data_IF_131295906320
#
_entry.id   IF_131295906320
#
_cell.length_a   1.000
_cell.length_b   1.000
_cell.length_c   1.000
_cell.angle_alpha   90.00
_cell.angle_beta   90.00
_cell.angle_gamma   90.00
#
_symmetry.space_group_name_H-M   'P 1'
#
loop_
_entity.id
_entity.type
_entity.pdbx_description
1 polymer ?
#
# COMPACT_ATOMS: atom_id res chain seq x y z
N UNK A 1 4.75 -18.04 -9.73
CA UNK A 1 4.66 -16.65 -9.40
C UNK A 1 3.38 -16.27 -8.13
N UNK A 2 3.74 -15.84 -6.96
CA UNK A 2 2.96 -15.33 -5.85
C UNK A 2 3.88 -14.69 -5.49
N UNK A 3 2.70 -13.27 -5.07
CA UNK A 3 2.72 -12.31 -4.55
C UNK A 3 2.75 -12.52 -3.01
N UNK A 4 2.84 -12.73 -1.95
CA UNK A 4 2.21 -13.08 -0.29
C UNK A 4 1.89 -11.11 0.31
N UNK A 5 1.04 -11.33 0.61
CA UNK A 5 0.76 -9.91 1.24
C UNK A 5 0.77 -10.31 3.08
N UNK A 6 1.17 -9.31 3.92
CA UNK A 6 0.98 -9.41 5.19
C UNK A 6 0.24 -7.95 5.54
N UNK A 7 -0.31 -8.42 6.44
CA UNK A 7 -0.82 -6.88 6.73
C UNK A 7 -1.34 -6.60 8.24
N UNK A 8 -0.96 -5.45 8.11
CA UNK A 8 -0.68 -4.75 9.81
C UNK A 8 -1.83 -3.64 9.89
N UNK A 9 -2.85 -3.79 10.56
CA UNK A 9 -3.78 -2.82 11.17
C UNK A 9 -3.38 -2.05 12.31
N UNK A 10 -3.29 -1.01 11.69
CA UNK A 10 -3.02 0.52 12.97
C UNK A 10 -4.57 0.86 13.13
N UNK A 11 -4.76 1.75 13.91
CA UNK A 11 -5.98 2.92 14.44
C UNK A 11 -6.28 3.54 13.15
N UNK A 12 -5.87 4.24 12.63
CA UNK A 12 -6.07 5.35 11.39
C UNK A 12 -5.85 4.39 9.69
N UNK A 13 -5.09 3.67 9.76
CA UNK A 13 -4.67 2.98 8.42
C UNK A 13 -4.17 1.35 8.50
N UNK A 14 -4.35 0.54 7.32
CA UNK A 14 -3.62 -0.54 7.34
C UNK A 14 -2.51 -0.68 6.58
N UNK A 15 -1.59 -1.23 7.01
CA UNK A 15 -0.49 -0.96 6.30
C UNK A 15 -0.42 -2.58 5.62
N UNK A 16 -0.56 -2.83 3.79
CA UNK A 16 -0.22 -3.56 3.05
C UNK A 16 1.32 -4.31 2.80
N UNK A 17 2.10 -4.99 3.04
CA UNK A 17 3.28 -5.15 2.81
C UNK A 17 3.32 -6.70 1.93
N UNK A 18 3.78 -6.31 0.64
CA UNK A 18 3.77 -7.24 -0.35
C UNK A 18 5.46 -7.75 -0.61
N UNK A 19 5.43 -9.32 -0.92
CA UNK A 19 6.66 -9.49 -1.31
C UNK A 19 6.32 -10.44 -2.38
N UNK A 20 7.23 -10.06 -3.36
CA UNK A 20 7.41 -10.92 -4.86
C UNK A 20 8.49 -12.35 -4.14
N UNK A 21 8.13 -13.67 -4.81
CA UNK A 21 8.63 -14.65 -4.39
C UNK A 21 10.04 -15.03 -5.79
N UNK A 22 9.44 -14.18 -6.39
CA UNK A 22 10.19 -14.59 -8.13
C UNK A 22 10.42 -13.44 -8.89
N UNK A 23 11.03 -13.31 -9.98
CA UNK A 23 10.65 -12.50 -11.11
C UNK A 23 9.02 -12.39 -11.61
N UNK A 24 8.32 -11.25 -11.51
CA UNK A 24 7.16 -11.26 -11.72
C UNK A 24 6.87 -10.46 -13.43
N UNK A 25 5.90 -11.00 -14.12
CA UNK A 25 5.45 -11.06 -15.58
C UNK A 25 4.22 -9.67 -15.16
N UNK A 26 3.77 -8.75 -15.73
CA UNK A 26 1.96 -8.03 -15.83
C UNK A 26 0.96 -9.13 -16.10
N UNK A 27 1.29 -10.13 -16.44
CA UNK A 27 -0.19 -11.12 -16.65
C UNK A 27 -0.57 -11.63 -15.03
N UNK A 28 0.39 -11.31 -14.10
CA UNK A 28 -0.22 -11.54 -12.51
C UNK A 28 -1.41 -10.78 -11.96
N UNK A 29 -1.56 -9.41 -12.52
CA UNK A 29 -2.92 -8.71 -11.80
C UNK A 29 -4.14 -8.81 -12.37
N UNK A 30 -4.16 -9.92 -13.72
CA UNK A 30 -5.18 -10.47 -13.99
C UNK A 30 -5.98 -11.54 -13.05
N UNK A 31 -5.16 -12.47 -12.04
CA UNK A 31 -5.51 -13.11 -11.41
C UNK A 31 -4.95 -12.85 -9.72
N UNK A 32 -4.50 -11.97 -9.39
CA UNK A 32 -3.91 -11.05 -8.34
C UNK A 32 -5.49 -11.11 -7.08
N UNK A 33 -5.77 -11.31 -5.93
CA UNK A 33 -6.60 -11.28 -5.04
C UNK A 33 -5.54 -10.13 -4.17
N UNK A 34 -5.46 -8.69 -3.93
CA UNK A 34 -5.13 -8.28 -2.72
C UNK A 34 -6.30 -8.06 -1.45
N UNK A 35 -5.38 -8.27 -0.56
CA UNK A 35 -6.67 -9.00 0.43
C UNK A 35 -7.66 -7.77 0.93
N UNK A 36 -9.03 -7.99 1.06
CA UNK A 36 -10.13 -6.85 1.30
C UNK A 36 -9.81 -6.35 2.82
N UNK A 37 -10.03 -4.89 2.68
CA UNK A 37 -9.77 -3.65 3.76
C UNK A 37 -10.87 -2.98 4.51
N UNK A 38 -10.79 -2.37 5.12
CA UNK A 38 -12.04 -1.67 5.62
C UNK A 38 -11.93 -0.22 5.38
N UNK A 39 -12.51 0.23 4.28
CA UNK A 39 -12.45 1.48 3.52
C UNK A 39 -12.90 2.71 4.09
N UNK A 40 -13.45 2.72 5.72
CA UNK A 40 -13.63 3.70 6.55
C UNK A 40 -11.60 4.06 7.02
N UNK A 41 -10.76 3.54 6.66
CA UNK A 41 -9.21 3.45 7.34
C UNK A 41 -8.50 3.60 6.00
N UNK A 42 -6.97 4.51 5.94
CA UNK A 42 -6.12 4.81 4.94
C UNK A 42 -5.47 3.53 4.75
N UNK A 43 -4.60 3.26 3.70
CA UNK A 43 -3.76 2.43 3.34
C UNK A 43 -2.44 2.79 2.73
N UNK A 44 -1.36 2.15 3.37
CA UNK A 44 -0.02 2.24 3.47
C UNK A 44 0.50 0.81 2.54
N UNK A 45 0.80 1.23 1.12
CA UNK A 45 1.20 0.06 0.54
C UNK A 45 2.89 0.20 0.65
N UNK A 46 3.50 -0.87 0.93
CA UNK A 46 5.13 -0.85 0.85
C UNK A 46 5.30 -2.40 0.50
N UNK A 47 6.73 -2.74 0.16
CA UNK A 47 6.71 -3.75 -0.46
C UNK A 47 7.96 -3.43 -1.62
N UNK A 48 8.49 -3.92 -2.26
CA UNK A 48 9.72 -4.31 -3.11
C UNK A 48 9.68 -4.91 -4.69
N UNK A 49 9.10 -4.11 -5.47
CA UNK A 49 8.24 -4.17 -6.78
C UNK A 49 8.37 -3.55 -7.82
N UNK A 50 8.05 -3.65 -9.11
CA UNK A 50 7.76 -2.74 -10.50
C UNK A 50 6.85 -1.79 -10.14
N UNK A 51 6.61 -0.76 -10.60
CA UNK A 51 6.26 0.47 -10.68
C UNK A 51 4.50 0.13 -11.01
N UNK A 52 4.46 -0.91 -11.73
CA UNK A 52 3.35 -0.95 -12.77
C UNK A 52 2.46 -2.02 -11.24
N UNK A 53 3.22 -2.49 -10.20
CA UNK A 53 2.43 -3.63 -9.12
C UNK A 53 2.00 -2.05 -8.22
N UNK A 54 2.33 -1.13 -8.08
CA UNK A 54 2.40 -0.21 -6.76
C UNK A 54 1.26 0.20 -7.81
N UNK A 55 1.39 1.07 -8.45
CA UNK A 55 0.05 1.93 -9.30
C UNK A 55 -1.48 0.76 -9.67
N UNK A 56 -1.54 -0.43 -9.69
CA UNK A 56 -2.30 -1.33 -9.62
C UNK A 56 -3.37 -1.58 -8.33
N UNK A 57 -2.49 -1.72 -6.98
CA UNK A 57 -2.63 -1.84 -5.63
C UNK A 57 -2.75 -0.77 -4.92
N UNK A 58 -2.69 0.50 -5.47
CA UNK A 58 -2.72 1.69 -5.27
C UNK A 58 -4.40 1.91 -5.53
N UNK A 59 -4.49 2.02 -7.34
CA UNK A 59 -6.02 1.66 -8.01
C UNK A 59 -7.12 0.80 -7.35
N UNK A 60 -6.90 -0.13 -6.74
CA UNK A 60 -7.47 -1.65 -6.49
C UNK A 60 -7.78 -0.74 -4.60
N UNK A 61 -7.18 -0.18 -3.86
CA UNK A 61 -7.29 0.47 -3.02
C UNK A 61 -8.36 1.83 -2.91
N UNK A 62 -8.66 2.42 -4.09
CA UNK A 62 -8.75 3.81 -4.33
C UNK A 62 -10.32 4.26 -3.39
N UNK A 63 -11.37 2.98 -2.74
CA UNK A 63 -12.23 4.02 -2.39
C UNK A 63 -11.78 3.72 -0.74
N UNK A 64 -10.75 3.33 0.11
CA UNK A 64 -10.24 3.89 1.44
C UNK A 64 -9.88 5.66 1.42
N UNK A 65 -10.14 5.62 2.68
CA UNK A 65 -9.90 7.15 3.34
C UNK A 65 -8.59 7.63 2.57
N UNK A 66 -7.81 7.27 2.80
CA UNK A 66 -6.57 7.64 1.70
C UNK A 66 -6.04 6.32 1.61
N UNK A 67 -4.77 6.87 0.37
CA UNK A 67 -3.59 5.84 0.09
C UNK A 67 -2.15 7.00 0.09
N UNK A 68 -1.49 5.88 0.60
CA UNK A 68 0.45 6.22 0.79
C UNK A 68 0.94 5.10 0.61
N UNK A 69 1.97 5.80 -0.38
CA UNK A 69 3.16 4.75 -0.45
C UNK A 69 4.78 4.81 0.52
N UNK A 70 4.93 3.50 0.89
CA UNK A 70 6.17 3.71 1.97
C UNK A 70 7.70 4.10 0.94
N UNK A 71 7.97 5.09 1.16
CA UNK A 71 9.18 5.04 1.11
C UNK A 71 10.50 4.97 2.36
N UNK A 72 11.58 4.89 1.82
CA UNK A 72 12.23 4.29 3.23
C UNK A 72 13.34 5.12 3.10
N UNK A 73 13.57 6.66 2.18
CA UNK A 73 14.64 7.69 2.57
C UNK A 73 13.44 8.69 3.15
N UNK A 74 12.54 8.77 3.89
CA UNK A 74 11.68 9.30 4.67
C UNK A 74 11.22 8.75 6.25
N UNK A 75 11.90 7.66 6.04
CA UNK A 75 11.17 6.46 6.84
C UNK A 75 10.19 6.68 6.88
N UNK A 76 8.85 6.72 6.46
CA UNK A 76 6.91 7.23 6.30
C UNK A 76 6.71 6.89 5.14
N UNK A 77 5.59 6.88 4.71
CA UNK A 77 4.48 6.56 3.47
C UNK A 77 4.76 7.90 3.11
N UNK A 78 4.15 7.83 1.65
CA UNK A 78 3.43 9.21 1.27
C UNK A 78 2.24 9.23 0.62
N UNK A 79 1.71 10.11 1.47
CA UNK A 79 -0.08 9.84 0.40
C UNK A 79 0.05 10.52 -0.79
N UNK A 80 -0.78 10.01 -1.47
CA UNK A 80 -0.60 9.46 -3.06
C UNK A 80 -2.37 10.09 -3.16
N UNK A 81 -2.72 9.47 -2.34
CA UNK A 81 -4.26 9.86 -2.69
C UNK A 81 -5.35 9.88 -1.74
N UNK A 82 -6.64 11.07 -1.27
CA UNK A 82 -7.03 10.58 0.03
C UNK A 82 -8.37 11.25 -0.82
N UNK A 83 -9.28 10.73 0.53
CA UNK A 83 -11.09 11.38 -0.15
C UNK A 83 -11.16 11.74 1.67
N UNK A 84 -9.70 11.82 2.40
CA UNK A 84 -10.26 12.25 3.98
C UNK A 84 -9.86 13.50 4.01
N UNK A 85 -10.59 14.72 4.74
CA UNK A 85 -10.05 16.18 5.19
C UNK A 85 -8.80 15.61 6.29
N UNK A 86 -7.40 16.71 6.15
CA UNK A 86 -6.58 16.65 6.88
C UNK A 86 -5.47 15.53 6.62
N UNK A 87 -5.43 14.74 5.58
CA UNK A 87 -4.72 14.17 5.17
C UNK A 87 -4.46 14.30 3.41
N UNK A 88 -3.09 15.22 2.87
CA UNK A 88 -3.16 15.84 1.72
C UNK A 88 -2.14 15.15 0.95
N UNK A 89 -2.25 15.27 -0.14
CA UNK A 89 -1.17 14.16 -1.29
C UNK A 89 -0.36 14.69 -1.15
N UNK A 90 0.95 14.08 -0.91
CA UNK A 90 2.68 14.21 -0.52
C UNK A 90 2.66 14.54 0.84
N UNK A 91 1.93 14.72 1.99
CA UNK A 91 1.67 14.02 3.25
C UNK A 91 2.81 12.79 3.37
N UNK A 92 3.68 13.43 4.42
CA UNK A 92 4.49 12.15 4.80
C UNK A 92 3.26 11.43 6.15
N UNK A 93 3.15 10.37 6.23
CA UNK A 93 3.07 9.14 7.83
C UNK A 93 4.18 9.04 8.19
N UNK A 94 4.26 9.07 9.27
CA UNK A 94 5.66 8.77 9.79
C UNK A 94 5.15 6.73 10.10
N UNK A 95 5.83 5.87 9.65
CA UNK A 95 5.34 4.36 9.69
C UNK A 95 6.88 3.35 10.21
N UNK A 96 6.08 3.11 11.39
CA UNK A 96 7.01 2.09 12.23
C UNK A 96 7.79 0.85 12.05
N UNK A 97 8.87 1.06 11.51
CA UNK A 97 9.49 -0.37 10.55
C UNK A 97 9.96 -1.20 11.51
N UNK A 98 9.97 -1.18 12.49
CA UNK A 98 10.15 -2.41 13.78
C UNK A 98 9.50 -3.30 13.38
N UNK A 99 8.19 -3.43 12.44
CA UNK A 99 7.91 -5.02 12.98
C UNK A 99 6.99 -4.51 11.31
N UNK A 100 7.42 -4.49 10.15
CA UNK A 100 7.22 -4.96 8.80
C UNK A 100 7.56 -5.90 8.00
#
# INVERSE_FOLDING_TARGET
>A
MSVDFKIIEKKNYTVVHFELKDKVTPNILKNMNPPGLRCSKGVVISGRGPIWLHCYLVHYYHPTSFIATYDPRVEGAIIVESHKKGYETGDVIKVDCDNL
#
